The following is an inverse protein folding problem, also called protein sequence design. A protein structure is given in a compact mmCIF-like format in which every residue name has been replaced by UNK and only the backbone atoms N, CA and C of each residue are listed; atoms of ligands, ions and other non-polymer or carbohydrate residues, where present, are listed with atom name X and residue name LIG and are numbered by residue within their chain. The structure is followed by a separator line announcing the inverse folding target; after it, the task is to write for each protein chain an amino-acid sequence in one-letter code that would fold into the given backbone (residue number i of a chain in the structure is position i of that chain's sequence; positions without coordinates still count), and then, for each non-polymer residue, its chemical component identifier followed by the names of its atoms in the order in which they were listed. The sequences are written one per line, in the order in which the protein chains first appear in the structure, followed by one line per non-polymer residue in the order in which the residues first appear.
data_IF_552261604258
#
_entry.id   IF_552261604258
#
_cell.length_a   1.000
_cell.length_b   1.000
_cell.length_c   1.000
_cell.angle_alpha   90.00
_cell.angle_beta   90.00
_cell.angle_gamma   90.00
#
_symmetry.space_group_name_H-M   'P 1'
#
loop_
_entity.id
_entity.type
_entity.pdbx_description
1 polymer ?
#
# COMPACT_ATOMS: atom_id res chain seq x y z
N UNK A 1 40.19 24.33 2.12
CA UNK A 1 39.66 23.37 1.02
C UNK A 1 39.60 21.98 1.08
N UNK A 2 40.46 21.37 1.53
CA UNK A 2 40.74 19.91 1.60
C UNK A 2 39.91 19.23 2.45
N UNK A 3 39.99 20.27 4.00
CA UNK A 3 39.19 19.83 5.33
C UNK A 3 38.00 20.08 4.72
N UNK A 4 37.42 21.06 4.22
CA UNK A 4 35.83 21.31 3.86
C UNK A 4 34.92 20.03 3.05
N UNK A 5 35.83 19.62 2.47
CA UNK A 5 35.50 17.84 1.81
C UNK A 5 35.19 16.83 2.23
N UNK A 6 35.79 16.65 3.07
CA UNK A 6 35.94 15.89 4.43
C UNK A 6 34.75 15.46 5.25
N UNK A 7 34.31 16.82 6.11
CA UNK A 7 32.63 16.62 6.48
C UNK A 7 31.72 16.93 5.90
N UNK A 8 31.85 16.97 4.24
CA UNK A 8 29.97 17.02 3.20
C UNK A 8 30.10 15.88 3.04
N UNK A 9 31.42 14.53 3.07
CA UNK A 9 31.45 13.15 3.03
C UNK A 9 30.24 12.63 4.43
N UNK A 10 31.15 12.76 5.35
CA UNK A 10 30.18 12.49 6.43
C UNK A 10 28.81 12.21 6.34
N UNK A 11 28.21 13.63 6.29
CA UNK A 11 27.05 13.47 6.63
C UNK A 11 26.18 13.02 5.36
N UNK A 12 26.46 12.57 4.75
CA UNK A 12 25.83 12.10 3.65
C UNK A 12 25.52 10.43 3.88
N UNK A 13 26.50 9.84 4.86
CA UNK A 13 26.72 8.59 5.26
C UNK A 13 25.56 7.96 6.04
N UNK A 14 25.42 8.75 6.92
CA UNK A 14 24.54 8.24 8.04
C UNK A 14 22.85 8.02 7.72
N UNK A 15 22.65 8.30 6.37
CA UNK A 15 21.25 8.09 6.24
C UNK A 15 20.65 6.63 5.76
N UNK A 16 21.79 6.08 5.58
CA UNK A 16 21.83 4.46 5.25
C UNK A 16 21.18 3.33 6.52
N UNK A 17 21.25 3.27 7.73
CA UNK A 17 20.96 3.15 8.30
C UNK A 17 19.85 3.15 9.61
N UNK A 18 19.21 3.75 8.92
CA UNK A 18 17.61 4.10 9.40
C UNK A 18 16.72 2.93 9.30
N UNK A 19 17.34 1.98 8.18
CA UNK A 19 15.85 0.43 8.29
C UNK A 19 15.91 -1.11 8.46
N UNK A 20 16.89 -0.88 9.82
CA UNK A 20 17.16 -2.13 10.51
C UNK A 20 15.66 -2.45 11.19
N UNK A 21 14.76 -3.49 10.94
CA UNK A 21 13.51 -4.07 11.31
C UNK A 21 13.80 -4.26 12.66
N UNK A 22 13.17 -3.37 13.36
CA UNK A 22 13.11 -4.37 14.80
C UNK A 22 12.49 -5.12 15.12
N UNK A 23 13.37 -6.23 15.69
CA UNK A 23 11.81 -7.96 15.91
C UNK A 23 10.73 -7.33 17.13
N UNK A 24 9.86 -6.49 16.47
CA UNK A 24 8.39 -6.32 16.76
C UNK A 24 7.65 -7.24 16.63
N UNK A 25 6.30 -7.42 17.44
CA UNK A 25 5.64 -8.13 17.11
C UNK A 25 4.23 -7.97 15.65
N UNK A 26 5.14 -6.84 15.29
CA UNK A 26 4.43 -6.49 14.00
C UNK A 26 5.12 -6.51 12.61
N UNK A 27 4.89 -6.98 11.56
CA UNK A 27 5.27 -6.81 10.08
C UNK A 27 4.81 -5.90 9.46
N UNK A 28 5.78 -5.36 8.44
CA UNK A 28 5.13 -4.38 7.48
C UNK A 28 4.26 -5.78 6.25
N UNK A 29 2.87 -4.48 6.21
CA UNK A 29 2.26 -5.61 5.21
C UNK A 29 2.98 -4.99 3.49
N UNK A 30 2.98 -6.57 2.81
CA UNK A 30 3.84 -6.16 1.51
C UNK A 30 2.93 -6.00 0.65
N UNK A 31 2.98 -5.46 -0.66
CA UNK A 31 1.99 -5.37 -1.42
C UNK A 31 1.58 -6.30 -2.16
N UNK A 32 -0.04 -6.35 -2.36
CA UNK A 32 -0.35 -7.77 -2.84
C UNK A 32 0.12 -7.84 -4.68
N UNK A 33 0.27 -9.39 -4.98
CA UNK A 33 0.87 -10.15 -5.80
C UNK A 33 -0.32 -10.09 -6.84
N UNK A 34 -0.68 -9.61 -7.92
CA UNK A 34 -1.50 -9.58 -8.79
C UNK A 34 -1.72 -10.92 -9.73
N UNK A 35 -1.81 -12.51 -9.97
CA UNK A 35 -1.66 -13.04 -10.82
C UNK A 35 -2.42 -13.02 -12.01
N UNK A 36 -4.00 -12.55 -11.52
CA UNK A 36 -4.65 -12.62 -12.93
C UNK A 36 -5.69 -11.31 -12.74
N UNK A 37 -5.06 -10.79 -13.48
CA UNK A 37 -5.35 -8.88 -13.50
C UNK A 37 -6.85 -8.87 -14.27
N UNK A 38 -7.23 -9.96 -14.57
CA UNK A 38 -8.25 -10.24 -15.95
C UNK A 38 -9.57 -10.50 -14.81
N UNK A 39 -9.27 -11.39 -13.71
CA UNK A 39 -9.85 -11.74 -12.69
C UNK A 39 -10.27 -10.42 -11.35
N UNK A 40 -9.15 -9.68 -11.46
CA UNK A 40 -8.69 -8.49 -10.11
C UNK A 40 -10.43 -7.30 -10.84
N UNK A 41 -9.99 -7.41 -12.09
CA UNK A 41 -10.86 -6.16 -13.09
C UNK A 41 -12.38 -6.59 -12.98
N UNK A 42 -12.76 -7.90 -13.46
CA UNK A 42 -14.11 -8.44 -13.20
C UNK A 42 -14.43 -7.98 -11.27
N UNK A 43 -13.85 -8.32 -10.66
CA UNK A 43 -13.84 -8.62 -9.13
C UNK A 43 -14.22 -6.75 -8.62
N UNK A 44 -13.35 -6.15 -8.86
CA UNK A 44 -14.14 -4.42 -8.69
C UNK A 44 -15.09 -4.44 -9.18
N UNK A 45 -15.87 -4.30 -10.68
CA UNK A 45 -16.70 -4.31 -11.54
C UNK A 45 -17.99 -4.99 -10.28
N UNK A 46 -18.31 -5.87 -10.49
CA UNK A 46 -18.65 -6.37 -9.23
C UNK A 46 -19.21 -5.80 -7.95
N UNK A 47 -17.90 -5.73 -6.86
CA UNK A 47 -17.82 -5.31 -5.99
C UNK A 47 -18.85 -3.94 -5.79
N UNK A 48 -18.59 -2.98 -7.31
CA UNK A 48 -19.87 -1.85 -6.95
C UNK A 48 -21.11 -2.33 -7.82
N UNK A 49 -21.57 -3.40 -8.23
CA UNK A 49 -22.37 -3.30 -9.18
C UNK A 49 -23.80 -3.81 -8.39
N UNK A 50 -24.67 -2.56 -7.88
CA UNK A 50 -25.52 -2.42 -7.15
C UNK A 50 -27.34 -3.28 -7.80
N UNK A 51 -26.89 -4.10 -8.79
CA UNK A 51 -27.62 -4.60 -9.85
C UNK A 51 -27.98 -6.27 -9.04
N UNK A 52 -26.73 -6.60 -8.52
CA UNK A 52 -26.58 -7.77 -7.73
C UNK A 52 -27.60 -7.94 -6.63
N UNK A 53 -27.51 -6.74 -5.84
CA UNK A 53 -29.03 -6.85 -4.95
C UNK A 53 -30.24 -6.83 -5.51
N UNK A 54 -31.39 -7.47 -5.03
CA UNK A 54 -32.85 -7.57 -5.21
C UNK A 54 -33.49 -6.13 -5.47
N UNK A 55 -32.83 -5.35 -4.73
CA UNK A 55 -32.95 -3.89 -4.50
C UNK A 55 -32.46 -3.16 -5.73
N UNK A 56 -31.76 -3.58 -6.16
CA UNK A 56 -30.91 -3.06 -7.53
C UNK A 56 -29.91 -0.98 -6.74
N UNK A 57 -30.00 -1.38 -5.39
CA UNK A 57 -29.62 -0.01 -4.92
C UNK A 57 -27.99 -0.12 -4.07
N UNK A 58 -28.31 -1.47 -3.90
CA UNK A 58 -26.82 -2.08 -2.84
C UNK A 58 -25.92 -2.77 -3.22
N UNK A 59 -24.78 -2.75 -3.31
CA UNK A 59 -23.51 -3.31 -3.87
C UNK A 59 -22.73 -3.51 -2.29
N UNK A 60 -21.53 -4.53 -2.40
CA UNK A 60 -20.51 -4.70 -1.44
C UNK A 60 -19.94 -2.92 -1.21
N UNK A 61 -19.92 -2.44 -1.58
CA UNK A 61 -19.18 -0.97 -1.14
C UNK A 61 -20.32 0.09 -0.38
N UNK A 62 -21.17 -0.61 -0.35
CA UNK A 62 -22.39 0.37 0.17
C UNK A 62 -21.99 0.01 1.87
N UNK A 63 -21.84 -1.17 2.21
CA UNK A 63 -21.19 -1.31 3.40
C UNK A 63 -20.14 -1.51 3.56
N UNK A 64 -18.84 -1.67 2.86
CA UNK A 64 -17.48 -2.26 2.61
C UNK A 64 -17.22 -0.18 2.36
N UNK A 65 -17.14 0.64 2.80
CA UNK A 65 -17.02 1.62 1.75
C UNK A 65 -15.64 1.79 1.51
N UNK A 66 -14.63 1.58 0.75
CA UNK A 66 -13.13 2.00 0.81
C UNK A 66 -12.55 3.68 0.35
N UNK A 67 -13.64 4.02 0.54
CA UNK A 67 -13.32 5.44 0.79
C UNK A 67 -13.39 6.30 2.20
N UNK A 68 -13.88 4.97 3.11
CA UNK A 68 -13.75 5.31 4.70
C UNK A 68 -13.17 4.79 5.47
N UNK A 69 -12.48 3.77 4.98
CA UNK A 69 -10.99 3.03 5.54
C UNK A 69 -11.54 2.44 6.96
#
# INVERSE_FOLDING_TARGET
MRTLSLMAGLCLGASAWANVPANEPVEPIAPAEITDPAKVELGKQLFFDPRLSRSGFISCNSCHNLSMG
#
